data_IF_662006951000
#
_entry.id   IF_662006951000
#
_cell.length_a   1.000
_cell.length_b   1.000
_cell.length_c   1.000
_cell.angle_alpha   90.00
_cell.angle_beta   90.00
_cell.angle_gamma   90.00
#
_symmetry.space_group_name_H-M   'P 1'
#
loop_
_entity.id
_entity.type
_entity.pdbx_description
1 polymer ?
#
# COMPACT_ATOMS: atom_id res chain seq x y z
N UNK A 1 -11.91 19.58 48.18
CA UNK A 1 -11.20 18.66 47.79
C UNK A 1 -12.02 17.00 48.18
N UNK A 2 -12.54 16.61 46.77
CA UNK A 2 -13.35 15.48 46.73
C UNK A 2 -12.27 14.25 46.81
N UNK A 3 -11.55 13.98 48.08
CA UNK A 3 -10.78 12.48 47.65
C UNK A 3 -11.05 11.43 47.55
N UNK A 4 -10.86 10.82 46.51
CA UNK A 4 -11.25 9.52 45.69
C UNK A 4 -11.26 8.75 47.01
N UNK A 5 -12.58 7.93 47.36
CA UNK A 5 -12.50 7.06 48.09
C UNK A 5 -12.02 5.77 47.23
N UNK A 6 -11.14 4.59 48.61
CA UNK A 6 -10.28 4.00 48.14
C UNK A 6 -10.78 2.68 46.98
N UNK A 7 -12.48 2.40 47.28
CA UNK A 7 -12.74 1.60 45.95
C UNK A 7 -12.90 2.37 44.80
N UNK A 8 -13.00 3.78 44.52
CA UNK A 8 -12.99 4.27 43.58
C UNK A 8 -11.58 4.27 42.98
N UNK A 9 -10.56 4.30 43.76
CA UNK A 9 -9.14 4.34 43.52
C UNK A 9 -9.05 2.81 42.63
N UNK A 10 -9.40 1.66 43.39
CA UNK A 10 -9.36 0.34 42.56
C UNK A 10 -10.10 0.11 41.27
N UNK A 11 -11.25 0.79 41.15
CA UNK A 11 -12.53 0.70 39.91
C UNK A 11 -11.31 1.88 38.65
N UNK A 12 -10.52 2.96 39.32
CA UNK A 12 -9.46 3.48 38.61
C UNK A 12 -8.24 2.30 37.71
N UNK A 13 -7.95 1.76 38.38
CA UNK A 13 -6.79 0.75 38.57
C UNK A 13 -7.31 -0.29 37.48
N UNK A 14 -8.51 -0.70 37.57
CA UNK A 14 -8.70 -1.53 36.54
C UNK A 14 -8.97 -1.09 35.35
N UNK A 15 -9.80 -0.25 35.38
CA UNK A 15 -10.18 0.65 34.05
C UNK A 15 -9.26 1.08 33.21
N UNK A 16 -7.58 1.31 33.86
CA UNK A 16 -6.48 1.52 33.38
C UNK A 16 -5.52 0.51 33.03
N UNK A 17 -5.15 -0.74 33.95
CA UNK A 17 -5.74 -2.34 33.20
C UNK A 17 -5.92 -2.13 32.08
N UNK A 18 -7.48 -2.34 32.07
CA UNK A 18 -7.98 -2.35 30.92
C UNK A 18 -8.20 -1.63 29.71
N UNK A 19 -7.59 -0.65 29.73
CA UNK A 19 -7.17 0.54 28.84
C UNK A 19 -5.77 -0.01 28.28
N UNK A 20 -5.25 -0.43 29.01
CA UNK A 20 -3.58 -0.45 28.68
C UNK A 20 -3.31 -1.57 27.70
N UNK A 21 -4.33 -2.91 27.72
CA UNK A 21 -4.14 -3.89 26.91
C UNK A 21 -5.18 -3.37 25.44
N UNK A 22 -5.20 -2.21 25.11
CA UNK A 22 -5.43 -1.73 23.65
C UNK A 22 -4.32 -1.29 23.05
N UNK A 23 -3.25 -0.94 23.90
CA UNK A 23 -2.02 -0.89 23.29
C UNK A 23 -1.14 -1.79 22.04
N UNK A 24 -1.01 -3.20 23.05
CA UNK A 24 -0.82 -4.55 22.49
C UNK A 24 -1.83 -4.72 21.01
N UNK A 25 -2.88 -4.90 21.80
CA UNK A 25 -4.03 -5.42 20.54
C UNK A 25 -4.30 -4.87 19.17
N UNK A 26 -3.33 -3.11 19.09
CA UNK A 26 -3.12 -2.28 18.04
C UNK A 26 -2.16 -2.44 17.23
N UNK A 27 -1.25 -2.84 17.62
CA UNK A 27 0.53 -3.19 17.24
C UNK A 27 -0.70 -4.61 16.66
N UNK A 28 -1.35 -5.66 17.20
CA UNK A 28 -1.28 -6.81 16.37
C UNK A 28 -2.08 -6.30 15.31
N UNK A 29 -3.45 -5.72 15.58
CA UNK A 29 -3.99 -5.25 14.33
C UNK A 29 -3.28 -4.64 13.21
N UNK A 30 -2.20 -3.65 13.42
CA UNK A 30 -1.56 -2.86 12.34
C UNK A 30 -0.24 -4.25 11.64
N UNK A 31 -0.14 -4.93 12.80
CA UNK A 31 0.56 -6.36 11.78
C UNK A 31 0.00 -6.72 10.72
N UNK A 32 -1.01 -7.46 10.93
CA UNK A 32 -2.36 -8.18 10.51
C UNK A 32 -2.54 -6.88 9.29
N UNK A 33 -3.22 -5.76 9.21
CA UNK A 33 -3.38 -4.84 8.09
C UNK A 33 -1.82 -5.00 7.57
N UNK A 34 -0.40 -4.59 7.54
CA UNK A 34 0.17 -4.86 6.76
C UNK A 34 0.51 -6.32 5.81
N UNK A 35 0.22 -6.89 6.41
CA UNK A 35 0.50 -8.52 5.80
C UNK A 35 -0.65 -8.60 4.37
N UNK A 36 -2.22 -8.12 4.88
CA UNK A 36 -3.10 -7.79 4.11
C UNK A 36 -2.96 -7.04 3.05
N UNK A 37 -1.96 -5.75 3.51
CA UNK A 37 -2.19 -4.70 2.62
C UNK A 37 -1.02 -5.33 1.06
N UNK A 38 -0.12 -5.82 1.45
CA UNK A 38 1.35 -6.74 1.28
C UNK A 38 0.64 -7.77 -0.12
N UNK A 39 -0.44 -9.16 0.75
CA UNK A 39 -0.81 -9.81 0.09
C UNK A 39 -1.69 -9.24 -1.46
N UNK A 40 -2.37 -8.21 -0.78
CA UNK A 40 -3.40 -7.66 -1.65
C UNK A 40 -2.77 -7.08 -3.09
N UNK A 41 -1.60 -6.21 -2.64
CA UNK A 41 -0.38 -5.55 -3.64
C UNK A 41 -0.01 -6.68 -4.48
N UNK A 42 0.94 -7.60 -3.57
CA UNK A 42 0.97 -8.66 -4.47
C UNK A 42 -0.08 -9.46 -5.63
N UNK A 43 -1.10 -9.64 -5.40
CA UNK A 43 -1.59 -10.39 -5.90
C UNK A 43 -2.48 -9.03 -7.10
N UNK A 44 -2.57 -7.71 -7.23
CA UNK A 44 -2.76 -6.86 -7.84
C UNK A 44 -1.56 -6.66 -9.15
N UNK A 45 -0.44 -6.89 -8.50
CA UNK A 45 0.61 -6.54 -9.28
C UNK A 45 0.40 -7.97 -10.02
N UNK A 46 0.28 -9.03 -9.76
CA UNK A 46 0.55 -10.46 -10.00
C UNK A 46 -0.56 -10.36 -11.73
N UNK A 47 -1.95 -9.81 -11.47
CA UNK A 47 -2.74 -9.97 -12.39
C UNK A 47 -2.33 -8.57 -13.59
N UNK A 48 -1.43 -7.25 -12.92
CA UNK A 48 -1.48 -6.81 -13.88
C UNK A 48 -0.34 -7.22 -14.82
N UNK A 49 0.62 -7.82 -14.29
CA UNK A 49 1.81 -7.77 -14.58
C UNK A 49 1.64 -9.37 -16.52
N UNK A 50 0.54 -10.11 -15.57
CA UNK A 50 0.57 -11.20 -16.71
C UNK A 50 0.27 -10.30 -18.01
N UNK A 51 -0.58 -9.76 -18.08
CA UNK A 51 -1.38 -9.16 -19.45
C UNK A 51 0.02 -8.04 -20.00
N UNK A 52 0.50 -7.79 -19.21
CA UNK A 52 1.73 -6.72 -19.52
C UNK A 52 2.82 -7.12 -19.90
N UNK A 53 3.34 -8.47 -19.56
CA UNK A 53 4.45 -9.40 -20.22
C UNK A 53 3.66 -9.89 -21.59
N UNK A 54 2.37 -10.19 -21.46
CA UNK A 54 2.28 -10.67 -22.73
C UNK A 54 2.05 -9.88 -24.12
N UNK A 55 1.58 -8.66 -23.33
CA UNK A 55 1.86 -7.51 -24.41
C UNK A 55 3.27 -6.89 -24.79
N UNK A 56 4.59 -6.99 -24.00
CA UNK A 56 5.46 -7.17 -24.37
C UNK A 56 6.24 -8.06 -25.18
N UNK A 57 5.77 -9.14 -24.89
CA UNK A 57 5.81 -10.68 -26.05
C UNK A 57 5.35 -10.43 -26.88
N UNK A 58 4.47 -10.07 -27.46
CA UNK A 58 3.76 -9.90 -28.42
C UNK A 58 4.54 -8.76 -29.36
N UNK A 59 5.23 -7.53 -28.63
CA UNK A 59 5.93 -6.58 -29.04
C UNK A 59 6.54 -7.06 -29.82
N UNK A 60 8.13 -7.49 -29.05
CA UNK A 60 8.73 -8.29 -29.25
C UNK A 60 8.93 -9.17 -30.73
N UNK A 61 7.71 -9.98 -30.71
CA UNK A 61 7.74 -11.26 -31.65
C UNK A 61 7.22 -10.33 -32.73
N UNK A 62 6.07 -9.92 -33.41
CA UNK A 62 5.06 -9.01 -34.08
C UNK A 62 5.78 -7.70 -34.38
N UNK A 63 5.73 -7.14 -33.85
CA UNK A 63 5.76 -5.54 -33.99
C UNK A 63 7.53 -5.80 -34.86
N UNK A 64 7.56 -5.69 -36.19
CA UNK A 64 8.28 -4.51 -36.70
C UNK A 64 8.61 -3.14 -37.53
N UNK A 65 9.44 -2.68 -37.91
CA UNK A 65 9.42 -1.20 -38.24
C UNK A 65 8.38 -1.04 -39.66
N UNK A 66 8.12 -2.60 -40.69
CA UNK A 66 7.26 -2.82 -41.27
C UNK A 66 5.82 -3.09 -41.32
N UNK A 67 5.62 -3.35 -40.00
CA UNK A 67 4.48 -4.28 -39.26
C UNK A 67 3.08 -3.42 -39.59
N UNK A 68 3.38 -1.74 -39.17
CA UNK A 68 2.54 -0.96 -39.32
C UNK A 68 3.05 0.50 -40.31
N UNK A 69 2.66 -0.17 -41.28
CA UNK A 69 2.61 0.69 -42.33
C UNK A 69 1.83 2.43 -42.61
N UNK A 70 2.11 3.39 -42.35
CA UNK A 70 1.56 4.71 -42.45
C UNK A 70 1.78 5.81 -41.35
N UNK A 71 0.84 6.44 -41.70
CA UNK A 71 1.16 7.39 -40.16
C UNK A 71 -0.35 8.19 -40.29
N UNK A 72 -0.48 8.42 -38.73
CA UNK A 72 -1.77 8.86 -38.30
C UNK A 72 -1.36 10.13 -37.33
N UNK A 73 -1.86 11.49 -37.78
CA UNK A 73 -1.87 12.93 -37.49
C UNK A 73 -0.19 13.46 -37.48
N UNK A 74 0.78 12.94 -38.70
CA UNK A 74 2.45 13.25 -38.78
C UNK A 74 3.26 12.66 -37.79
N UNK A 75 2.81 11.49 -37.26
CA UNK A 75 3.32 10.99 -35.99
C UNK A 75 3.33 9.12 -36.85
N UNK A 76 4.47 8.83 -36.98
CA UNK A 76 4.49 7.17 -37.10
C UNK A 76 3.55 6.15 -36.18
N UNK A 77 2.89 5.32 -37.01
CA UNK A 77 1.69 4.37 -36.13
C UNK A 77 2.75 3.38 -35.12
N UNK A 78 3.69 3.41 -35.92
CA UNK A 78 4.70 2.37 -35.08
C UNK A 78 5.11 2.74 -33.26
N UNK A 79 5.09 4.19 -33.93
CA UNK A 79 5.72 5.09 -32.45
C UNK A 79 4.82 4.88 -31.74
N UNK A 80 3.18 5.41 -32.19
CA UNK A 80 1.95 5.37 -31.24
C UNK A 80 2.00 4.02 -30.60
N UNK A 81 1.94 2.52 -31.20
CA UNK A 81 1.92 1.60 -30.85
C UNK A 81 2.83 1.14 -29.51
N UNK A 82 4.42 1.76 -30.09
CA UNK A 82 5.11 1.13 -29.04
C UNK A 82 5.45 2.24 -27.94
N UNK A 83 4.43 3.35 -28.08
CA UNK A 83 4.14 4.14 -26.96
C UNK A 83 3.44 3.53 -26.22
N UNK A 84 2.39 2.97 -26.53
CA UNK A 84 1.26 2.54 -26.21
C UNK A 84 1.34 1.40 -25.33
N UNK A 85 2.23 0.34 -25.77
CA UNK A 85 2.48 -0.90 -24.77
C UNK A 85 3.96 -0.45 -24.17
N UNK A 86 4.60 -0.11 -24.72
CA UNK A 86 5.47 0.89 -23.35
C UNK A 86 4.66 1.24 -21.84
N UNK A 87 3.82 1.64 -22.07
CA UNK A 87 2.92 2.75 -21.31
C UNK A 87 2.52 1.39 -20.38
N UNK A 88 1.60 -0.05 -21.11
CA UNK A 88 1.19 -1.24 -20.42
C UNK A 88 2.33 -1.99 -19.37
N UNK A 89 3.29 -1.69 -20.14
CA UNK A 89 4.25 -2.76 -19.42
C UNK A 89 4.64 -1.81 -18.35
N UNK A 90 5.27 -0.55 -18.15
CA UNK A 90 5.01 0.20 -17.39
C UNK A 90 4.09 -0.08 -15.74
N UNK A 91 2.88 -0.13 -16.02
CA UNK A 91 1.33 -0.05 -14.97
C UNK A 91 1.53 -0.92 -13.89
N UNK A 92 1.96 -2.40 -14.08
CA UNK A 92 2.62 -2.96 -13.05
C UNK A 92 3.42 -1.85 -12.02
N UNK A 93 4.33 -1.86 -12.33
CA UNK A 93 5.88 -0.98 -11.64
C UNK A 93 4.66 0.41 -11.35
N UNK A 94 3.87 1.08 -11.97
CA UNK A 94 3.18 2.18 -11.87
C UNK A 94 2.59 1.37 -10.00
N UNK A 95 1.67 0.86 -10.18
CA UNK A 95 0.86 -0.14 -9.03
C UNK A 95 1.57 -0.14 -7.89
N UNK A 96 2.71 -0.94 -8.37
CA UNK A 96 3.66 -0.69 -6.59
C UNK A 96 4.24 0.24 -6.29
N UNK A 97 4.82 1.01 -7.03
CA UNK A 97 4.93 2.34 -6.38
C UNK A 97 3.29 3.25 -5.69
N UNK A 98 3.06 3.38 -7.01
CA UNK A 98 1.43 4.39 -6.03
C UNK A 98 1.17 3.17 -4.53
N UNK A 99 1.22 1.55 -4.34
CA UNK A 99 0.56 1.36 -3.42
C UNK A 99 1.60 1.41 -2.45
N UNK A 100 2.84 1.60 -2.30
CA UNK A 100 3.78 1.91 -1.48
C UNK A 100 3.81 2.69 -1.11
N UNK A 101 4.08 3.82 -1.96
CA UNK A 101 4.04 5.17 -0.95
C UNK A 101 2.40 5.66 -0.24
N UNK A 102 1.50 4.87 -0.91
CA UNK A 102 -0.16 4.66 0.02
C UNK A 102 0.34 4.39 1.71
N UNK A 103 0.71 3.00 1.06
CA UNK A 103 1.28 2.55 2.49
C UNK A 103 2.17 3.00 3.91
N UNK A 104 3.47 3.07 2.43
CA UNK A 104 4.70 4.28 3.47
C UNK A 104 3.70 5.18 4.22
N UNK A 105 2.99 6.14 3.58
CA UNK A 105 2.09 7.35 3.95
C UNK A 105 1.05 7.00 5.10
N UNK A 106 0.46 5.98 5.14
CA UNK A 106 -0.07 5.40 6.12
C UNK A 106 0.91 4.75 7.89
N UNK A 107 1.93 4.31 7.38
CA UNK A 107 2.31 3.83 8.29
C UNK A 107 3.08 5.04 9.07
N UNK A 108 3.96 6.11 8.12
CA UNK A 108 4.43 7.26 8.57
C UNK A 108 2.81 8.20 9.95
N UNK A 109 1.91 7.66 8.96
CA UNK A 109 1.26 8.88 9.91
C UNK A 109 0.49 7.91 11.08
N UNK A 110 0.54 6.72 10.76
CA UNK A 110 0.16 6.10 12.12
C UNK A 110 1.20 5.64 13.08
N UNK A 111 2.33 6.08 12.71
CA UNK A 111 3.60 6.37 13.59
C UNK A 111 3.65 7.35 14.69
N UNK A 112 2.73 8.60 14.33
CA UNK A 112 1.91 9.12 15.24
C UNK A 112 1.63 8.70 16.53
N UNK A 113 2.43 8.11 17.35
CA UNK A 113 2.28 7.96 18.94
C UNK A 113 1.24 8.10 19.46
N UNK A 114 -0.31 7.18 19.38
CA UNK A 114 -1.27 7.44 20.24
C UNK A 114 -0.85 7.73 21.54
N UNK A 115 -1.85 9.10 22.24
CA UNK A 115 -1.26 9.50 23.57
C UNK A 115 -1.44 8.32 24.94
N UNK A 116 -1.64 7.08 24.22
CA UNK A 116 -1.41 6.04 25.78
C UNK A 116 -0.48 5.34 25.75
N UNK A 117 0.46 5.82 25.71
CA UNK A 117 2.22 4.89 26.34
C UNK A 117 1.69 5.41 27.61
N UNK A 118 1.87 4.64 28.17
CA UNK A 118 2.09 4.97 29.22
C UNK A 118 3.99 5.11 29.98
N UNK A 119 3.82 6.17 30.24
CA UNK A 119 5.60 6.38 30.50
C UNK A 119 5.74 5.78 31.73
N UNK A 120 5.62 4.67 32.10
CA UNK A 120 6.31 4.94 34.04
C UNK A 120 7.21 6.39 34.04
N UNK A 121 6.26 7.01 35.11
CA UNK A 121 6.64 8.21 35.44
C UNK A 121 7.37 7.54 37.07
N UNK A 122 8.78 7.77 36.65
CA UNK A 122 9.68 7.57 38.21
C UNK A 122 9.10 9.13 38.90
#
# INVERSE_FOLDING_TARGET
>A
DEALTDGGRDLLGELKESLSLFGPAREHVKTLYFQWALIDLSRLILYAAVPALVVAGTMLTVVDAGTFRGATIGVNRVTLVVAGAFAVTLFPFSLFVSYLLRVLTLAKRTLAIGPLVLRDSE
#
